data_IF_699058789053
#
_entry.id   IF_699058789053
#
_cell.length_a   1.000
_cell.length_b   1.000
_cell.length_c   1.000
_cell.angle_alpha   90.00
_cell.angle_beta   90.00
_cell.angle_gamma   90.00
#
_symmetry.space_group_name_H-M   'P 1'
#
loop_
_entity.id
_entity.type
_entity.pdbx_description
1 polymer ?
#
# COMPACT_ATOMS: atom_id res chain seq x y z
N UNK A 1 -5.00 10.41 -10.46
CA UNK A 1 -3.23 10.29 -10.56
C UNK A 1 -2.75 9.97 -9.41
N UNK A 2 -2.82 11.04 -8.33
CA UNK A 2 -1.96 10.42 -6.87
C UNK A 2 -2.71 9.94 -6.52
N UNK A 3 -4.12 9.07 -6.43
CA UNK A 3 -4.47 7.69 -5.87
C UNK A 3 -3.56 6.35 -6.14
N UNK A 4 -3.00 6.77 -7.44
CA UNK A 4 -1.95 5.44 -7.97
C UNK A 4 -0.76 5.58 -7.92
N UNK A 5 -0.15 6.82 -7.27
CA UNK A 5 1.57 6.71 -7.01
C UNK A 5 1.27 6.23 -5.49
N UNK A 6 -0.17 6.40 -4.96
CA UNK A 6 -0.01 6.00 -3.31
C UNK A 6 0.09 4.48 -3.35
N UNK A 7 -1.21 3.76 -4.08
CA UNK A 7 -0.74 2.32 -4.31
C UNK A 7 0.66 1.18 -4.85
N UNK A 8 1.12 2.42 -5.69
CA UNK A 8 2.43 1.76 -6.32
C UNK A 8 3.58 1.86 -4.51
N UNK A 9 3.16 3.23 -3.66
CA UNK A 9 4.26 3.48 -2.46
C UNK A 9 4.10 2.15 -1.54
N UNK A 10 2.58 1.71 -1.49
CA UNK A 10 2.48 0.41 -0.53
C UNK A 10 3.07 -0.71 -1.42
N UNK A 11 2.45 -1.13 -2.63
CA UNK A 11 3.19 -2.35 -3.38
C UNK A 11 4.34 -2.40 -2.91
N UNK A 12 5.56 -1.34 -3.35
CA UNK A 12 6.63 -1.32 -3.24
C UNK A 12 7.46 -1.58 -1.85
N UNK A 13 6.56 -0.98 -0.82
CA UNK A 13 6.68 -1.13 0.68
C UNK A 13 6.64 -2.51 0.88
N UNK A 14 5.30 -2.77 0.85
CA UNK A 14 5.22 -4.78 0.46
C UNK A 14 6.34 -5.63 -0.13
N UNK A 15 6.67 -5.47 -1.00
CA UNK A 15 7.80 -5.95 -1.57
C UNK A 15 9.07 -5.77 -1.05
N UNK A 16 9.78 -4.60 -0.30
CA UNK A 16 10.58 -4.48 0.56
C UNK A 16 10.71 -5.69 1.83
N UNK A 17 9.37 -5.28 2.35
CA UNK A 17 9.25 -6.43 3.28
C UNK A 17 9.23 -7.47 3.22
N UNK A 18 8.47 -8.64 2.09
CA UNK A 18 8.81 -9.82 1.83
C UNK A 18 10.64 -9.99 1.02
N UNK A 19 10.95 -9.05 0.86
CA UNK A 19 12.61 -9.22 0.32
C UNK A 19 12.89 -9.44 1.67
N UNK A 20 12.74 -8.47 2.71
CA UNK A 20 13.59 -8.47 4.02
C UNK A 20 13.20 -9.81 4.90
N UNK A 21 12.40 -10.43 4.30
CA UNK A 21 11.74 -11.74 5.09
C UNK A 21 10.88 -11.70 6.10
N UNK A 22 10.00 -10.42 6.18
CA UNK A 22 8.71 -10.16 6.82
C UNK A 22 7.54 -10.82 6.58
N UNK A 23 7.22 -11.37 7.63
CA UNK A 23 5.62 -12.70 7.55
C UNK A 23 4.82 -11.57 7.79
N UNK A 24 4.74 -10.47 8.72
CA UNK A 24 3.73 -9.66 9.62
C UNK A 24 3.75 -8.69 8.87
N UNK A 25 3.08 -7.90 8.47
CA UNK A 25 3.22 -6.29 7.74
C UNK A 25 1.63 -5.84 8.23
N UNK A 26 1.85 -4.75 8.98
CA UNK A 26 1.45 -3.58 9.05
C UNK A 26 1.33 -2.29 7.88
N UNK A 27 -0.06 -2.08 7.61
CA UNK A 27 0.34 -0.88 6.62
C UNK A 27 -1.16 0.31 7.14
N UNK A 28 -0.09 1.62 7.31
CA UNK A 28 -0.44 2.68 7.74
C UNK A 28 -1.08 3.84 6.48
N UNK A 29 -1.67 4.20 6.65
CA UNK A 29 -2.33 5.45 5.45
C UNK A 29 -3.36 6.41 5.72
N UNK A 30 -3.03 7.48 5.37
CA UNK A 30 -4.12 8.49 5.82
C UNK A 30 -5.16 8.80 4.51
N UNK A 31 -5.23 8.19 3.90
CA UNK A 31 -6.13 8.01 2.53
C UNK A 31 -6.63 6.92 2.70
N UNK A 32 -7.86 7.43 3.05
CA UNK A 32 -8.86 6.67 2.70
C UNK A 32 -9.77 5.43 2.11
N UNK A 33 -9.08 6.12 1.08
CA UNK A 33 -10.02 5.70 -0.55
C UNK A 33 -8.99 4.09 -0.72
N UNK A 34 -7.70 4.69 -0.53
CA UNK A 34 -6.89 3.87 -0.97
C UNK A 34 -6.42 2.61 -0.37
N UNK A 35 -6.80 2.86 1.03
CA UNK A 35 -7.06 1.39 2.47
C UNK A 35 -8.47 0.60 1.79
N UNK A 36 -9.65 1.88 1.09
CA UNK A 36 -10.81 0.56 0.66
C UNK A 36 -10.62 0.06 -0.24
N UNK A 37 -10.05 0.28 -1.37
CA UNK A 37 -9.50 -0.86 -2.57
C UNK A 37 -8.58 -1.36 -2.30
N UNK A 38 -7.73 -1.35 -1.34
CA UNK A 38 -6.89 -2.51 -0.78
C UNK A 38 -7.64 -3.83 0.25
N UNK A 39 -8.52 -3.16 0.66
CA UNK A 39 -9.09 -4.28 1.68
C UNK A 39 -10.06 -4.89 1.23
N UNK A 40 -10.40 -4.55 -0.29
CA UNK A 40 -11.77 -5.07 -1.47
C UNK A 40 -13.28 -4.84 -1.10
N UNK A 41 -13.01 -3.78 -0.37
CA UNK A 41 -14.19 -2.99 0.37
C UNK A 41 -15.45 -1.83 -0.87
N UNK A 42 -14.19 -1.81 -2.28
CA UNK A 42 -14.64 -0.76 -3.26
C UNK A 42 -14.39 -1.90 -4.47
N UNK A 43 -14.81 -1.25 -5.88
CA UNK A 43 -15.20 -1.89 -7.09
C UNK A 43 -13.74 -1.28 -7.81
N UNK A 44 -12.95 -2.16 -7.68
CA UNK A 44 -11.53 -1.36 -8.90
C UNK A 44 -11.42 -0.92 -9.64
N UNK A 45 -10.93 0.54 -9.71
CA UNK A 45 -10.69 1.38 -10.70
C UNK A 45 -10.30 0.85 -11.57
N UNK A 46 -10.39 0.68 -13.06
CA UNK A 46 -9.67 0.34 -13.89
C UNK A 46 -7.88 0.64 -13.95
N UNK A 47 -7.82 2.04 -13.36
CA UNK A 47 -6.39 2.32 -13.55
C UNK A 47 -5.29 1.58 -11.87
N UNK A 48 -6.07 1.04 -11.37
CA UNK A 48 -5.57 0.06 -10.55
C UNK A 48 -5.07 -1.07 -11.31
N UNK A 49 -5.95 -1.76 -12.29
CA UNK A 49 -5.90 -3.39 -12.51
C UNK A 49 -4.70 -3.51 -12.53
N UNK A 50 -3.79 -3.72 -13.08
CA UNK A 50 -2.44 -3.83 -13.30
C UNK A 50 -1.39 -3.52 -11.60
N UNK A 51 -1.53 -2.93 -10.97
CA UNK A 51 -1.22 -3.17 -9.70
C UNK A 51 -1.87 -4.05 -8.81
N UNK A 52 -3.12 -4.82 -8.92
CA UNK A 52 -3.61 -5.27 -8.29
C UNK A 52 -3.53 -6.49 -8.34
N UNK A 53 -2.84 -6.66 -9.85
CA UNK A 53 -2.93 -8.38 -10.27
C UNK A 53 -1.35 -8.53 -9.19
N UNK A 54 -0.28 -7.66 -8.99
CA UNK A 54 0.86 -7.96 -8.21
C UNK A 54 0.43 -8.17 -6.93
N UNK A 55 -0.68 -7.72 -6.32
CA UNK A 55 -0.97 -7.49 -4.82
C UNK A 55 -0.77 -9.43 -4.58
N UNK A 56 -1.69 -9.78 -4.76
CA UNK A 56 -2.34 -11.60 -4.47
C UNK A 56 -0.87 -12.23 -4.88
N UNK A 57 0.06 -11.77 -5.33
CA UNK A 57 1.24 -12.83 -5.29
C UNK A 57 2.01 -12.12 -3.82
N UNK A 58 2.14 -10.81 -3.74
CA UNK A 58 3.19 -10.88 -2.77
C UNK A 58 1.99 -10.68 -1.14
N UNK A 59 0.93 -10.76 -1.35
CA UNK A 59 0.30 -11.23 0.18
C UNK A 59 0.44 -12.34 0.38
N UNK A 60 0.39 -13.67 -0.69
CA UNK A 60 0.29 -14.84 -0.45
C UNK A 60 1.56 -15.02 0.20
N UNK A 61 2.97 -14.57 0.18
CA UNK A 61 3.95 -14.73 1.17
C UNK A 61 4.09 -14.03 2.09
N UNK A 62 3.00 -13.20 2.49
CA UNK A 62 3.19 -12.33 3.89
C UNK A 62 1.82 -12.98 4.69
N UNK A 63 1.61 -13.71 5.80
CA UNK A 63 1.03 -14.44 6.38
C UNK A 63 -0.31 -13.61 7.22
N UNK A 64 0.23 -12.49 7.78
CA UNK A 64 -0.64 -11.50 7.79
C UNK A 64 -0.21 -10.13 7.43
N UNK A 65 -1.19 -9.47 6.86
CA UNK A 65 -1.25 -8.22 6.50
C UNK A 65 -2.45 -7.40 7.01
N UNK A 66 -2.20 -6.60 8.09
CA UNK A 66 -2.95 -5.22 8.32
C UNK A 66 -3.03 -3.86 7.58
N UNK A 67 -4.40 -3.24 7.72
CA UNK A 67 -4.58 -1.96 7.11
C UNK A 67 -4.83 -1.06 7.80
N UNK A 68 -4.68 -0.43 8.39
CA UNK A 68 -4.96 1.22 9.53
C UNK A 68 -5.09 2.37 9.15
N UNK A 69 -6.28 3.10 9.29
CA UNK A 69 -5.82 4.62 8.82
C UNK A 69 -5.47 5.53 9.96
N UNK A 70 -4.41 6.00 9.65
CA UNK A 70 -3.68 6.48 10.27
C UNK A 70 -4.21 8.54 10.03
N UNK A 71 -3.74 9.09 10.85
CA UNK A 71 -3.53 10.72 10.68
C UNK A 71 -2.26 10.75 9.60
N UNK A 72 -2.43 12.21 8.89
CA UNK A 72 -1.70 12.80 7.82
C UNK A 72 -0.46 12.95 8.68
N UNK A 73 -0.22 13.22 9.70
CA UNK A 73 0.81 13.71 10.64
C UNK A 73 1.99 12.57 10.89
N UNK A 74 1.46 11.63 11.25
CA UNK A 74 2.02 9.67 11.62
C UNK A 74 2.98 9.79 10.14
N UNK A 75 2.02 9.83 8.83
CA UNK A 75 2.92 9.28 7.67
C UNK A 75 3.86 10.15 7.13
N UNK A 76 3.98 11.12 7.68
CA UNK A 76 4.94 12.33 7.59
C UNK A 76 6.28 12.29 6.58
N UNK A 77 7.14 11.02 7.45
CA UNK A 77 8.38 10.04 6.65
C UNK A 77 7.93 9.77 5.60
N UNK A 78 6.95 8.81 5.40
CA UNK A 78 6.72 8.35 4.15
C UNK A 78 6.31 9.54 3.18
N UNK A 79 5.39 10.39 3.34
CA UNK A 79 5.11 11.64 2.39
C UNK A 79 6.41 12.34 2.25
N UNK A 80 7.56 12.49 2.79
CA UNK A 80 8.50 13.61 2.76
C UNK A 80 9.13 12.35 1.72
N UNK A 81 9.86 11.13 2.24
CA UNK A 81 10.78 10.51 1.09
C UNK A 81 9.76 10.11 -0.30
N UNK A 82 8.30 10.00 -0.18
CA UNK A 82 7.60 10.15 -1.95
C UNK A 82 7.97 11.89 -2.27
N UNK A 83 8.37 12.71 -1.88
CA UNK A 83 8.32 13.91 -1.54
C UNK A 83 10.04 14.14 -2.73
N UNK A 84 11.19 13.04 -2.42
CA UNK A 84 12.26 13.69 -3.12
C UNK A 84 12.45 12.24 -4.16
N UNK A 85 11.15 11.34 -4.32
CA UNK A 85 11.47 10.55 -5.53
C UNK A 85 10.81 10.95 -6.31
N UNK A 86 10.26 11.83 -6.46
CA UNK A 86 9.44 12.59 -7.97
C UNK A 86 9.86 14.27 -7.75
#
# INVERSE_FOLDING_TARGET
MVSLAEAMAILQGLLLCYRQGYNRVEIESYRKHVILILSNKTPLLVEFGNLILHLPYVSSRIDVISITLCKRSADIIAHNLAKIAF
#
